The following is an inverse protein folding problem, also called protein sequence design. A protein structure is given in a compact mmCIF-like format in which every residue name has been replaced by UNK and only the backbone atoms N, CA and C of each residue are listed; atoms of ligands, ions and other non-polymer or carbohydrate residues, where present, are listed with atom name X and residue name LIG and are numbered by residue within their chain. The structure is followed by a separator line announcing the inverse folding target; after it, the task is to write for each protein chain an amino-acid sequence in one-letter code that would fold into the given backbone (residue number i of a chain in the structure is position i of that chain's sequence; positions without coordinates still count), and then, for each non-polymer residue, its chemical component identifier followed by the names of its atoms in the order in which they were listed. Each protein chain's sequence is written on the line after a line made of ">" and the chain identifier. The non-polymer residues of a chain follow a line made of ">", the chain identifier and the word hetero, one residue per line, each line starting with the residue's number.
data_IF_742141913121
#
_entry.id   IF_742141913121
#
_cell.length_a   1.000
_cell.length_b   1.000
_cell.length_c   1.000
_cell.angle_alpha   90.00
_cell.angle_beta   90.00
_cell.angle_gamma   90.00
#
_symmetry.space_group_name_H-M   'P 1'
#
loop_
_entity.id
_entity.type
_entity.pdbx_description
1 polymer ?
#
# COMPACT_ATOMS: atom_id res chain seq x y z
N UNK A 1 22.17 -76.17 -15.30
CA UNK A 1 21.37 -74.78 -15.78
C UNK A 1 22.45 -73.88 -16.01
N UNK A 2 22.66 -73.37 -16.37
CA UNK A 2 24.08 -72.18 -16.31
C UNK A 2 23.16 -71.03 -17.52
N UNK A 3 22.44 -70.26 -16.63
CA UNK A 3 22.53 -68.87 -17.31
C UNK A 3 23.56 -68.04 -17.42
N UNK A 4 23.37 -67.52 -18.33
CA UNK A 4 24.30 -66.62 -19.01
C UNK A 4 24.20 -65.56 -18.66
N UNK A 5 25.05 -65.02 -17.56
CA UNK A 5 25.80 -63.95 -16.90
C UNK A 5 25.23 -62.69 -17.66
N UNK A 6 26.21 -62.70 -19.08
CA UNK A 6 26.67 -61.82 -20.00
C UNK A 6 25.34 -61.25 -20.66
N UNK A 7 23.95 -62.13 -21.19
CA UNK A 7 22.84 -61.49 -21.73
C UNK A 7 22.15 -60.62 -20.75
N UNK A 8 21.94 -60.72 -19.17
CA UNK A 8 21.93 -60.67 -18.41
C UNK A 8 22.17 -58.94 -18.19
N UNK A 9 23.65 -58.95 -17.86
CA UNK A 9 23.98 -57.57 -18.14
C UNK A 9 23.89 -56.86 -19.51
N UNK A 10 23.95 -57.23 -20.30
CA UNK A 10 23.36 -56.55 -21.89
C UNK A 10 22.08 -55.87 -21.98
N UNK A 11 21.18 -56.48 -21.45
CA UNK A 11 19.50 -56.42 -21.31
C UNK A 11 19.96 -55.13 -19.65
N UNK A 12 20.07 -55.03 -19.09
CA UNK A 12 20.28 -53.84 -17.67
C UNK A 12 20.96 -52.95 -18.30
N UNK A 13 21.90 -52.77 -19.09
CA UNK A 13 22.40 -51.69 -19.71
C UNK A 13 21.72 -51.02 -20.62
N UNK A 14 21.03 -51.90 -21.41
CA UNK A 14 19.42 -51.24 -22.63
C UNK A 14 18.54 -50.80 -21.19
N UNK A 15 18.62 -51.58 -20.75
CA UNK A 15 17.32 -50.38 -19.49
C UNK A 15 17.16 -49.23 -18.76
N UNK A 16 18.59 -49.22 -18.27
CA UNK A 16 19.01 -48.15 -17.78
C UNK A 16 19.41 -46.95 -18.95
N UNK A 17 19.58 -47.13 -19.83
CA UNK A 17 19.99 -46.39 -20.92
C UNK A 17 18.68 -45.99 -21.44
N UNK A 18 17.61 -46.50 -21.98
CA UNK A 18 15.76 -46.59 -22.17
C UNK A 18 15.29 -45.69 -20.58
N UNK A 19 16.19 -45.73 -19.42
CA UNK A 19 15.30 -44.78 -18.27
C UNK A 19 15.76 -43.68 -18.23
N UNK A 20 17.37 -43.56 -19.08
CA UNK A 20 18.08 -41.79 -18.49
C UNK A 20 17.56 -41.08 -19.19
N UNK A 21 16.97 -41.68 -21.21
CA UNK A 21 16.06 -40.64 -21.99
C UNK A 21 15.12 -40.33 -21.52
N UNK A 22 14.05 -40.78 -20.57
CA UNK A 22 12.56 -40.81 -20.44
C UNK A 22 12.28 -39.55 -19.42
N UNK A 23 13.85 -39.01 -18.55
CA UNK A 23 13.72 -37.98 -17.38
C UNK A 23 13.78 -36.49 -17.73
N UNK A 24 14.05 -36.21 -19.22
CA UNK A 24 14.42 -35.14 -19.83
C UNK A 24 13.30 -34.14 -20.18
N UNK A 25 12.03 -33.94 -19.47
CA UNK A 25 10.82 -33.43 -20.29
C UNK A 25 9.96 -32.41 -18.99
N UNK A 26 10.62 -32.26 -17.51
CA UNK A 26 10.08 -31.33 -16.42
C UNK A 26 10.42 -29.80 -15.88
N UNK A 27 11.98 -29.56 -17.08
CA UNK A 27 12.37 -28.28 -16.48
C UNK A 27 11.89 -27.39 -17.42
N UNK A 28 11.44 -27.31 -18.75
CA UNK A 28 11.28 -26.68 -19.53
C UNK A 28 9.50 -25.44 -19.31
N UNK A 29 8.64 -26.38 -18.72
CA UNK A 29 7.48 -25.59 -18.11
C UNK A 29 7.35 -24.86 -16.96
N UNK A 30 8.44 -25.23 -15.90
CA UNK A 30 8.42 -24.07 -14.91
C UNK A 30 10.00 -23.02 -15.57
N UNK A 31 10.43 -23.04 -16.28
CA UNK A 31 10.70 -22.35 -16.62
C UNK A 31 10.44 -21.09 -17.84
N UNK A 32 9.31 -21.46 -18.38
CA UNK A 32 8.42 -20.62 -18.79
C UNK A 32 7.52 -19.67 -18.04
N UNK A 33 7.52 -20.42 -16.88
CA UNK A 33 6.33 -19.83 -15.86
C UNK A 33 7.30 -19.10 -14.87
N UNK A 34 8.45 -18.94 -14.72
CA UNK A 34 9.24 -18.18 -13.87
C UNK A 34 9.77 -16.97 -14.77
N UNK A 35 9.58 -17.01 -16.09
CA UNK A 35 10.02 -16.36 -17.02
C UNK A 35 8.85 -15.29 -17.10
N UNK A 36 7.61 -16.06 -17.25
CA UNK A 36 6.27 -14.83 -17.50
C UNK A 36 6.16 -14.42 -16.14
N UNK A 37 6.35 -15.00 -14.71
CA UNK A 37 6.31 -14.18 -13.76
C UNK A 37 7.21 -12.99 -13.58
N UNK A 38 8.47 -13.31 -13.55
CA UNK A 38 9.33 -12.23 -13.76
C UNK A 38 9.16 -11.02 -14.88
N UNK A 39 8.45 -11.39 -16.30
CA UNK A 39 8.13 -10.40 -16.74
C UNK A 39 6.91 -9.43 -16.24
N UNK A 40 6.05 -10.26 -15.58
CA UNK A 40 5.31 -9.13 -15.46
C UNK A 40 5.18 -8.65 -14.28
N UNK A 41 6.33 -9.42 -12.86
CA UNK A 41 7.01 -8.07 -12.12
C UNK A 41 7.22 -6.88 -12.68
N UNK A 42 8.17 -6.92 -13.72
CA UNK A 42 8.56 -5.49 -14.33
C UNK A 42 7.62 -5.29 -14.84
N UNK A 43 6.59 -5.41 -15.72
CA UNK A 43 5.64 -4.64 -15.97
C UNK A 43 4.79 -3.88 -14.84
N UNK A 44 4.66 -5.00 -14.09
CA UNK A 44 3.62 -4.38 -12.64
C UNK A 44 4.61 -2.83 -12.05
N UNK A 45 5.92 -2.79 -12.13
CA UNK A 45 6.81 -2.21 -11.08
C UNK A 45 7.05 -0.87 -12.37
N UNK A 46 7.04 -0.76 -13.23
CA UNK A 46 7.11 0.15 -14.37
C UNK A 46 5.65 0.45 -14.61
N UNK A 47 4.09 0.34 -14.38
CA UNK A 47 3.05 0.79 -14.39
C UNK A 47 3.11 0.80 -13.12
N UNK A 48 3.38 0.96 -11.73
CA UNK A 48 3.35 1.81 -10.74
C UNK A 48 4.24 2.66 -10.70
N UNK A 49 5.57 2.98 -11.56
CA UNK A 49 6.08 4.22 -11.19
C UNK A 49 5.79 5.21 -12.24
N UNK A 50 5.25 5.07 -13.39
CA UNK A 50 4.27 5.62 -14.26
C UNK A 50 3.07 6.33 -13.70
N UNK A 51 2.02 5.95 -12.58
CA UNK A 51 1.09 5.60 -11.74
C UNK A 51 1.86 6.85 -11.19
N UNK A 52 2.58 6.64 -9.86
CA UNK A 52 3.60 7.42 -9.02
C UNK A 52 3.58 8.96 -9.72
N UNK A 53 4.43 8.68 -11.00
CA UNK A 53 4.84 9.72 -11.62
C UNK A 53 3.46 10.81 -12.20
N UNK A 54 2.18 10.35 -12.58
CA UNK A 54 1.38 10.86 -12.61
C UNK A 54 0.51 11.28 -11.41
N UNK A 55 0.62 11.01 -10.21
CA UNK A 55 -0.06 11.08 -8.78
C UNK A 55 0.84 12.32 -9.14
N UNK A 56 2.18 12.48 -8.92
CA UNK A 56 2.96 14.27 -8.40
C UNK A 56 2.76 14.82 -9.47
N UNK A 57 2.38 15.25 -10.97
CA UNK A 57 2.52 15.71 -11.67
C UNK A 57 0.69 16.28 -11.59
N UNK A 58 -0.34 15.91 -10.83
CA UNK A 58 -1.53 16.08 -11.27
C UNK A 58 -1.63 16.43 -9.40
N UNK A 59 -0.95 16.10 -8.30
CA UNK A 59 -1.21 16.69 -6.81
C UNK A 59 0.01 17.53 -6.65
N UNK A 60 -0.10 18.75 -7.70
CA UNK A 60 0.82 19.97 -7.50
C UNK A 60 1.08 20.54 -6.05
N UNK A 61 1.75 21.06 -5.52
CA UNK A 61 2.14 21.58 -3.91
C UNK A 61 0.90 22.82 -4.02
N UNK A 62 0.37 23.08 -4.90
CA UNK A 62 -0.73 24.28 -5.10
C UNK A 62 -2.17 23.14 -4.68
N UNK A 63 -2.69 22.19 -5.37
CA UNK A 63 -4.12 21.18 -4.89
C UNK A 63 -3.29 20.59 -3.73
N UNK A 64 -2.55 20.49 -3.18
CA UNK A 64 -2.12 20.12 -1.75
C UNK A 64 -2.96 21.00 -0.61
N UNK A 65 -1.94 22.13 -1.14
CA UNK A 65 -2.48 23.54 -0.21
C UNK A 65 -4.08 23.41 -0.17
N UNK A 66 -5.04 23.28 -1.50
CA UNK A 66 -6.31 23.08 -1.57
C UNK A 66 -6.65 21.78 -0.85
N UNK A 67 -6.29 20.78 -0.78
CA UNK A 67 -7.07 19.99 -0.21
C UNK A 67 -6.68 20.08 1.00
N UNK A 68 -5.53 20.50 1.84
CA UNK A 68 -5.48 20.99 3.13
C UNK A 68 -6.20 22.34 3.52
N UNK A 69 -6.75 23.33 2.73
CA UNK A 69 -7.55 24.15 3.00
C UNK A 69 -8.96 24.09 3.28
N UNK A 70 -9.64 22.43 2.86
CA UNK A 70 -10.88 22.03 3.01
C UNK A 70 -10.95 20.69 3.70
N UNK A 71 -9.36 20.12 4.43
CA UNK A 71 -9.39 19.34 4.93
C UNK A 71 -10.50 18.69 5.72
N UNK A 72 -11.49 19.54 6.68
CA UNK A 72 -12.46 19.53 7.10
C UNK A 72 -13.87 19.21 6.21
N UNK A 73 -13.53 19.15 5.58
CA UNK A 73 -15.15 18.24 4.51
C UNK A 73 -14.57 17.28 3.98
N UNK A 74 -13.60 16.94 4.70
CA UNK A 74 -13.38 14.97 4.43
C UNK A 74 -13.54 14.01 5.70
N UNK A 75 -14.41 13.27 5.86
CA UNK A 75 -14.89 12.51 7.13
C UNK A 75 -13.53 11.70 7.66
N UNK A 76 -13.04 11.37 7.07
CA UNK A 76 -11.58 10.62 7.03
C UNK A 76 -10.88 11.11 7.38
N UNK A 77 -10.06 12.34 7.37
CA UNK A 77 -9.86 13.41 8.06
C UNK A 77 -10.10 13.47 9.84
N UNK A 78 -11.27 13.67 9.79
CA UNK A 78 -11.28 13.66 11.07
C UNK A 78 -10.89 12.41 12.04
N UNK A 79 -11.54 11.51 10.98
CA UNK A 79 -10.88 10.00 11.76
C UNK A 79 -9.29 10.07 12.41
N UNK A 80 -8.78 10.26 11.43
CA UNK A 80 -6.99 10.16 11.91
C UNK A 80 -6.56 11.43 12.56
N UNK A 81 -7.60 12.09 13.81
CA UNK A 81 -7.34 12.68 14.88
C UNK A 81 -7.14 12.09 15.63
N UNK A 82 -5.76 12.47 16.49
CA UNK A 82 -5.52 12.04 17.89
C UNK A 82 -5.50 12.54 18.69
N UNK A 83 -6.20 12.43 20.23
CA UNK A 83 -5.77 13.19 21.56
C UNK A 83 -4.47 13.31 21.40
N UNK A 84 -3.81 14.41 21.87
CA UNK A 84 -2.71 14.83 21.94
C UNK A 84 -2.18 15.29 20.87
N UNK A 85 -2.81 15.36 19.76
CA UNK A 85 -2.16 16.29 18.46
C UNK A 85 -2.20 18.09 18.77
N UNK A 86 -0.69 18.43 18.26
CA UNK A 86 -1.14 19.90 18.31
C UNK A 86 -1.99 20.65 17.69
N UNK A 87 -1.69 21.91 17.81
CA UNK A 87 -2.75 23.01 16.55
C UNK A 87 -2.26 22.82 15.69
N UNK A 88 -0.78 22.65 15.50
CA UNK A 88 -0.49 22.66 13.83
C UNK A 88 -0.36 21.44 12.96
N UNK A 89 -0.69 20.60 14.30
CA UNK A 89 -1.24 19.28 13.45
C UNK A 89 -2.36 18.51 13.42
N UNK A 90 -3.07 19.65 14.16
CA UNK A 90 -4.87 19.67 13.40
C UNK A 90 -5.01 20.20 12.13
N UNK A 91 -4.43 21.72 12.27
CA UNK A 91 -4.12 22.36 11.04
C UNK A 91 -3.95 21.65 9.81
N UNK A 92 -2.86 20.90 9.84
CA UNK A 92 -2.08 19.80 8.23
C UNK A 92 -3.33 19.28 7.76
N UNK A 93 -4.23 18.56 8.86
CA UNK A 93 -5.65 18.08 8.45
C UNK A 93 -6.87 18.32 8.37
N UNK A 94 -7.12 19.20 8.55
CA UNK A 94 -8.45 20.30 8.79
C UNK A 94 -8.40 21.46 7.94
N UNK A 95 -7.24 22.02 7.91
CA UNK A 95 -7.00 23.69 7.07
C UNK A 95 -7.29 23.99 8.94
N UNK A 96 -7.33 25.54 8.08
CA UNK A 96 -7.86 26.28 9.24
C UNK A 96 -8.90 26.84 9.91
N UNK A 97 -9.65 26.68 11.33
CA UNK A 97 -10.87 27.07 11.36
C UNK A 97 -11.49 28.37 11.09
N UNK A 98 -12.47 28.17 10.78
CA UNK A 98 -13.93 29.48 11.05
C UNK A 98 -13.97 30.20 11.61
N UNK A 99 -13.52 29.78 13.14
CA UNK A 99 -13.91 30.43 14.19
C UNK A 99 -13.19 29.93 15.82
N UNK A 100 -12.09 30.25 16.00
CA UNK A 100 -11.54 30.40 17.49
C UNK A 100 -12.17 31.22 18.85
N UNK A 101 -13.05 30.26 19.67
CA UNK A 101 -13.07 30.44 20.87
C UNK A 101 -12.19 30.01 21.82
N UNK A 102 -11.70 31.51 22.38
CA UNK A 102 -10.82 30.97 23.67
C UNK A 102 -11.34 32.03 24.60
N UNK A 103 -11.62 30.10 25.96
CA UNK A 103 -12.28 30.34 27.36
C UNK A 103 -11.75 29.55 28.06
N UNK A 104 -12.16 28.97 29.03
CA UNK A 104 -12.03 27.97 29.86
C UNK A 104 -11.25 26.72 29.23
N UNK A 105 -11.56 26.51 27.67
CA UNK A 105 -10.65 25.47 26.62
C UNK A 105 -10.79 26.11 25.64
N UNK A 106 -9.43 26.11 24.64
CA UNK A 106 -9.46 26.43 23.28
C UNK A 106 -10.33 25.73 22.39
N UNK A 107 -11.63 26.23 21.49
CA UNK A 107 -12.72 25.83 20.78
C UNK A 107 -12.33 26.07 19.60
N UNK A 108 -12.32 25.32 18.51
CA UNK A 108 -12.07 25.98 17.04
C UNK A 108 -13.23 25.14 15.99
N UNK A 109 -14.36 25.69 15.20
CA UNK A 109 -15.02 25.72 15.07
C UNK A 109 -15.01 25.58 13.14
N UNK A 110 -15.24 24.48 12.35
CA UNK A 110 -15.71 24.47 11.18
C UNK A 110 -16.65 24.32 10.70
N UNK A 111 -16.75 25.13 8.92
CA UNK A 111 -18.05 25.47 8.71
C UNK A 111 -18.59 23.92 8.16
N UNK A 112 -19.69 23.87 8.94
CA UNK A 112 -21.16 22.70 8.49
C UNK A 112 -22.41 23.12 9.34
N UNK A 113 -22.97 22.56 8.91
CA UNK A 113 -24.98 23.02 9.10
C UNK A 113 -24.43 21.96 10.93
N UNK A 114 -24.07 20.98 11.21
CA UNK A 114 -24.12 20.29 12.30
C UNK A 114 -23.00 21.08 13.59
N UNK A 115 -22.54 21.67 13.66
CA UNK A 115 -21.32 22.38 13.81
C UNK A 115 -20.00 21.45 14.37
N UNK A 116 -19.47 20.94 13.30
CA UNK A 116 -18.24 20.82 13.50
C UNK A 116 -17.46 21.50 14.32
N UNK A 117 -16.71 20.61 14.96
CA UNK A 117 -15.36 21.69 15.95
C UNK A 117 -14.42 21.01 16.73
N UNK A 118 -13.43 21.20 16.80
CA UNK A 118 -12.47 20.54 17.77
C UNK A 118 -12.11 20.85 18.81
N UNK A 119 -11.28 20.40 19.96
CA UNK A 119 -11.40 21.19 21.83
C UNK A 119 -10.29 20.72 21.99
N UNK A 120 -9.40 21.84 22.78
CA UNK A 120 -7.57 21.68 22.98
C UNK A 120 -7.78 21.91 24.65
N UNK A 121 -6.91 21.23 25.14
CA UNK A 121 -6.51 21.69 26.30
C UNK A 121 -5.86 22.82 27.14
N UNK A 122 -5.87 23.23 28.22
CA UNK A 122 -5.01 24.76 28.51
C UNK A 122 -3.19 24.23 27.80
N UNK A 123 -2.65 23.06 27.44
CA UNK A 123 -1.10 23.38 26.82
C UNK A 123 -1.16 22.98 25.45
N UNK A 124 -2.69 23.50 24.60
CA UNK A 124 -2.96 23.06 23.46
C UNK A 124 -2.42 22.27 22.62
N UNK A 125 -3.12 20.88 23.41
CA UNK A 125 -3.26 19.34 22.79
C UNK A 125 -4.52 19.38 22.70
N UNK A 126 -4.63 18.45 21.21
CA UNK A 126 -6.00 17.99 21.29
C UNK A 126 -6.72 17.09 21.92
N UNK A 127 -8.21 16.95 22.57
CA UNK A 127 -8.85 16.44 23.57
C UNK A 127 -10.37 15.91 23.25
N UNK A 128 -10.78 16.35 21.89
CA UNK A 128 -11.66 16.05 21.38
C UNK A 128 -12.29 16.50 20.39
N UNK A 129 -13.45 15.83 19.64
CA UNK A 129 -13.62 16.65 18.27
C UNK A 129 -15.34 16.54 17.83
N UNK A 130 -16.14 17.18 16.74
CA UNK A 130 -17.47 16.41 16.36
C UNK A 130 -17.01 16.47 15.35
N UNK A 131 -17.44 15.55 14.20
CA UNK A 131 -17.48 14.96 12.89
C UNK A 131 -18.25 15.49 12.21
N UNK A 132 -18.31 16.02 10.71
CA UNK A 132 -19.98 16.46 9.99
C UNK A 132 -20.29 15.22 9.79
#
# INVERSE_FOLDING_TARGET
>A
MKTNIRSITLFIVIFISLTFTLNVSSDEASDKDIKNMQQRIIELENRIKDLEQIIRIYHGPKDQEKEIAYGWLNKKNWRNLKKGMTQEEVKKILGEPVKSVDGSRLIWYYPNFYQSYVSFDEKGNLTGWNEP
#
